data_IF_213629344764
#
_entry.id   IF_213629344764
#
_cell.length_a   1.000
_cell.length_b   1.000
_cell.length_c   1.000
_cell.angle_alpha   90.00
_cell.angle_beta   90.00
_cell.angle_gamma   90.00
#
_symmetry.space_group_name_H-M   'P 1'
#
loop_
_entity.id
_entity.type
_entity.pdbx_description
1 polymer ?
#
# COMPACT_ATOMS: atom_id res chain seq x y z
N UNK A 1 -10.77 -20.64 7.32
CA UNK A 1 -10.07 -19.68 6.19
C UNK A 1 -9.78 -18.74 6.69
N UNK A 2 -8.71 -17.99 5.76
CA UNK A 2 -7.76 -16.48 6.44
C UNK A 2 -8.80 -16.01 5.63
N UNK A 3 -9.68 -14.68 6.32
CA UNK A 3 -10.16 -13.50 5.10
C UNK A 3 -8.83 -13.08 3.98
N UNK A 4 -9.83 -12.76 3.15
CA UNK A 4 -9.15 -12.31 2.09
C UNK A 4 -7.65 -11.42 2.21
N UNK A 5 -8.15 -10.24 3.43
CA UNK A 5 -6.83 -9.55 3.96
C UNK A 5 -5.57 -10.29 4.61
N UNK A 6 -6.19 -10.94 5.56
CA UNK A 6 -5.22 -11.57 6.08
C UNK A 6 -4.30 -12.75 4.89
N UNK A 7 -4.58 -13.46 3.91
CA UNK A 7 -4.20 -14.21 2.70
C UNK A 7 -2.70 -12.96 2.06
N UNK A 8 -3.40 -11.58 1.58
CA UNK A 8 -2.49 -10.90 1.11
C UNK A 8 -1.83 -10.37 1.90
N UNK A 9 -2.07 -10.31 3.48
CA UNK A 9 -0.76 -10.02 4.39
C UNK A 9 0.56 -10.84 4.29
N UNK A 10 -0.02 -12.32 4.20
CA UNK A 10 0.99 -13.84 4.34
C UNK A 10 1.76 -13.41 2.67
N UNK A 11 1.40 -12.74 1.89
CA UNK A 11 2.03 -12.69 0.77
C UNK A 11 3.39 -11.72 0.68
N UNK A 12 2.74 -11.08 1.27
CA UNK A 12 3.20 -10.19 1.38
C UNK A 12 4.79 -10.16 2.41
N UNK A 13 4.12 -10.83 3.42
CA UNK A 13 5.43 -10.98 4.30
C UNK A 13 6.34 -12.18 3.57
N UNK A 14 6.10 -12.48 2.89
CA UNK A 14 6.94 -13.71 2.18
C UNK A 14 7.76 -14.00 0.94
N UNK A 15 7.36 -11.93 0.98
CA UNK A 15 8.26 -11.83 -0.39
C UNK A 15 9.49 -11.07 -0.13
N UNK A 16 10.54 -10.98 -0.95
CA UNK A 16 11.75 -10.27 -0.86
C UNK A 16 11.03 -8.46 -0.70
N UNK A 17 12.46 -7.59 -0.97
CA UNK A 17 12.37 -6.50 -1.41
C UNK A 17 12.22 -6.15 -2.24
N UNK A 18 12.78 -6.96 -3.00
CA UNK A 18 13.07 -6.23 -4.96
C UNK A 18 11.47 -6.61 -5.19
N UNK A 19 10.62 -8.16 -4.94
CA UNK A 19 9.73 -8.38 -5.36
C UNK A 19 8.23 -7.32 -4.91
N UNK A 20 8.43 -6.67 -3.62
CA UNK A 20 7.76 -5.89 -3.08
C UNK A 20 7.68 -4.56 -3.79
N UNK A 21 8.96 -3.98 -4.21
CA UNK A 21 9.18 -2.15 -5.25
C UNK A 21 8.95 -2.98 -6.53
N UNK A 22 9.06 -4.22 -7.08
CA UNK A 22 8.40 -4.33 -8.48
C UNK A 22 6.90 -4.32 -8.15
N UNK A 23 6.34 -5.29 -7.43
CA UNK A 23 4.82 -4.74 -7.22
C UNK A 23 4.05 -3.28 -7.10
N UNK A 24 5.03 -2.65 -6.09
CA UNK A 24 4.93 -0.95 -5.90
C UNK A 24 5.28 -0.34 -7.69
N UNK A 25 5.65 -0.68 -8.24
CA UNK A 25 6.52 0.27 -9.17
C UNK A 25 5.43 -0.29 -10.82
N UNK A 26 5.11 -1.52 -10.42
CA UNK A 26 3.78 -1.70 -11.62
C UNK A 26 2.57 -1.15 -11.19
N UNK A 27 2.28 -1.08 -9.67
CA UNK A 27 0.69 -0.38 -9.30
C UNK A 27 0.71 1.22 -9.72
N UNK A 28 2.45 1.74 -9.45
CA UNK A 28 2.63 3.03 -9.17
C UNK A 28 2.54 3.10 -11.29
N UNK A 29 3.06 2.71 -12.27
CA UNK A 29 3.11 2.73 -13.75
C UNK A 29 1.63 2.64 -14.24
N UNK A 30 0.43 1.42 -13.70
CA UNK A 30 -0.45 1.81 -14.16
C UNK A 30 -1.66 3.32 -13.42
N UNK A 31 -0.66 3.83 -11.95
CA UNK A 31 -1.77 4.71 -12.11
C UNK A 31 -1.25 5.94 -12.98
N UNK A 32 -0.13 6.20 -13.37
CA UNK A 32 0.31 6.88 -14.45
C UNK A 32 -0.33 6.86 -15.89
N UNK A 33 -1.29 5.94 -16.03
CA UNK A 33 -1.84 6.30 -16.85
C UNK A 33 -3.54 6.88 -17.03
N UNK A 34 -3.52 7.59 -15.56
CA UNK A 34 -4.87 8.19 -15.54
C UNK A 34 -5.78 7.35 -14.41
N UNK A 35 -6.19 6.87 -15.25
CA UNK A 35 -7.93 6.72 -14.10
C UNK A 35 -7.73 5.08 -14.66
N UNK A 36 -7.10 3.83 -14.50
CA UNK A 36 -6.84 2.59 -14.63
C UNK A 36 -8.13 1.91 -14.30
N UNK A 37 -8.56 1.17 -14.75
CA UNK A 37 -9.74 0.13 -14.08
C UNK A 37 -9.03 -0.95 -13.43
N UNK A 38 -10.10 -1.34 -12.69
CA UNK A 38 -9.83 -2.60 -11.92
C UNK A 38 -8.72 -3.60 -12.50
N UNK A 39 -9.09 -3.48 -13.48
CA UNK A 39 -8.91 -5.07 -14.54
C UNK A 39 -7.51 -4.93 -14.76
N UNK A 40 -7.30 -3.76 -15.28
CA UNK A 40 -5.52 -3.17 -15.51
C UNK A 40 -4.52 -2.96 -14.78
N UNK A 41 -5.39 -2.88 -13.36
CA UNK A 41 -4.48 -2.72 -12.16
C UNK A 41 -4.34 -4.25 -11.76
N UNK A 42 -4.85 -5.18 -11.89
CA UNK A 42 -5.03 -6.72 -11.87
C UNK A 42 -3.95 -7.52 -12.38
N UNK A 43 -4.14 -6.83 -13.74
CA UNK A 43 -3.39 -7.61 -14.86
C UNK A 43 -1.89 -7.09 -14.38
N UNK A 44 -1.79 -5.89 -14.67
CA UNK A 44 -0.80 -5.36 -14.16
C UNK A 44 0.45 -5.96 -12.90
N UNK A 45 -0.52 -6.28 -11.65
CA UNK A 45 0.10 -6.54 -10.87
C UNK A 45 -0.11 -8.25 -10.60
N UNK A 46 -0.29 -8.90 -11.49
CA UNK A 46 -0.27 -10.68 -12.01
C UNK A 46 0.95 -10.53 -12.37
N UNK A 47 1.72 -10.01 -13.13
CA UNK A 47 2.92 -10.01 -13.69
C UNK A 47 3.78 -9.86 -12.38
N UNK A 48 3.59 -9.70 -11.36
CA UNK A 48 4.35 -9.95 -9.81
C UNK A 48 4.08 -10.74 -8.65
N UNK A 49 2.74 -10.62 -8.70
CA UNK A 49 1.79 -12.27 -7.71
C UNK A 49 0.57 -12.29 -8.21
N UNK A 50 0.07 -13.88 -8.66
CA UNK A 50 -0.84 -13.51 -9.32
C UNK A 50 -2.30 -13.41 -7.59
N UNK A 51 -1.83 -13.97 -6.69
CA UNK A 51 -1.89 -13.77 -5.44
C UNK A 51 -2.74 -12.14 -5.05
N UNK A 52 -1.52 -11.51 -5.07
CA UNK A 52 -2.13 -10.15 -4.96
C UNK A 52 -2.74 -9.32 -5.93
N UNK A 53 -2.92 -9.58 -7.37
CA UNK A 53 -3.61 -9.54 -8.38
C UNK A 53 -5.15 -10.34 -8.06
N UNK A 54 -5.21 -11.51 -7.79
CA UNK A 54 -6.66 -11.99 -7.13
C UNK A 54 -7.11 -11.42 -6.03
N UNK A 55 -6.37 -11.07 -4.71
CA UNK A 55 -7.12 -9.85 -4.13
C UNK A 55 -7.43 -9.16 -4.18
N UNK A 56 -6.80 -8.33 -4.88
CA UNK A 56 -7.26 -7.03 -5.43
C UNK A 56 -8.31 -6.87 -6.90
N UNK A 57 -7.98 -7.98 -7.24
CA UNK A 57 -9.58 -8.58 -8.22
C UNK A 57 -10.93 -8.44 -7.31
N UNK A 58 -10.98 -9.45 -6.29
CA UNK A 58 -11.95 -9.95 -5.84
C UNK A 58 -12.64 -9.48 -4.12
N UNK A 59 -11.47 -8.73 -3.97
CA UNK A 59 -12.14 -7.70 -2.45
C UNK A 59 -12.86 -6.76 -2.86
N UNK A 60 -13.84 -7.16 -1.72
CA UNK A 60 -14.94 -6.09 -1.76
C UNK A 60 -14.56 -4.98 -1.10
N UNK A 61 -15.34 -3.20 -1.31
CA UNK A 61 -14.68 -2.22 -0.71
C UNK A 61 -15.10 -1.16 -0.85
N UNK A 62 -15.51 -0.27 -0.49
CA UNK A 62 -16.25 1.14 -0.57
C UNK A 62 -16.01 1.75 -2.14
N UNK A 63 -14.63 1.82 -2.52
CA UNK A 63 -14.42 2.32 -4.07
C UNK A 63 -12.73 1.97 -4.06
N UNK A 64 -12.62 1.75 -5.48
CA UNK A 64 -11.60 1.30 -6.19
C UNK A 64 -10.33 2.21 -5.91
N UNK A 65 -10.20 3.61 -5.45
CA UNK A 65 -9.17 4.34 -4.79
C UNK A 65 -8.52 3.95 -3.60
N UNK A 66 -9.70 3.48 -2.69
CA UNK A 66 -9.44 3.05 -0.96
C UNK A 66 -8.62 1.31 -1.30
N UNK A 67 -8.82 0.69 -2.41
CA UNK A 67 -8.26 -0.16 -2.78
C UNK A 67 -6.58 -0.05 -2.98
N UNK A 68 -6.70 0.55 -4.16
CA UNK A 68 -5.54 0.86 -4.11
C UNK A 68 -4.58 1.44 -3.07
N UNK A 69 -5.11 2.54 -2.42
CA UNK A 69 -4.30 3.02 -1.77
C UNK A 69 -3.75 2.28 -0.23
N UNK A 70 -4.96 1.39 0.00
CA UNK A 70 -5.00 0.42 0.56
C UNK A 70 -3.41 -0.68 0.56
N UNK A 71 -3.55 -1.29 -0.45
CA UNK A 71 -2.51 -1.70 -1.26
C UNK A 71 -0.70 -1.18 -1.66
N UNK A 72 -1.06 0.23 -1.99
CA UNK A 72 0.23 1.22 -1.88
C UNK A 72 0.78 1.15 -0.80
N UNK A 73 -0.86 1.31 0.82
CA UNK A 73 0.02 1.64 2.09
C UNK A 73 0.77 0.12 2.84
N UNK A 74 0.34 -0.76 2.28
CA UNK A 74 0.82 -2.07 2.81
C UNK A 74 2.24 -2.20 2.24
N UNK A 75 2.09 -2.29 0.97
CA UNK A 75 3.51 -2.17 0.19
C UNK A 75 4.51 -1.20 0.56
N UNK A 76 4.55 0.51 0.87
CA UNK A 76 4.98 0.95 1.52
C UNK A 76 5.34 0.78 3.09
N UNK A 77 4.74 0.12 3.70
CA UNK A 77 5.02 -0.28 5.27
C UNK A 77 6.11 -1.38 5.31
N UNK A 78 5.99 -2.60 3.97
CA UNK A 78 6.60 -3.95 3.91
C UNK A 78 8.13 -3.54 3.73
N UNK A 79 8.26 -2.58 2.31
CA UNK A 79 9.03 -1.96 2.26
C UNK A 79 10.18 -1.29 3.24
N UNK A 80 9.69 -0.41 4.05
CA UNK A 80 9.95 0.58 4.54
C UNK A 80 10.69 -0.70 5.48
N UNK A 81 10.13 -1.17 6.15
CA UNK A 81 10.09 -2.49 7.33
C UNK A 81 11.58 -3.30 6.94
N UNK A 82 11.28 -3.87 5.89
CA UNK A 82 12.96 -4.49 5.05
C UNK A 82 13.62 -3.51 4.93
N UNK A 83 13.85 -2.27 4.27
CA UNK A 83 14.91 -1.29 4.09
C UNK A 83 15.31 -0.91 5.47
N UNK A 84 15.08 -1.03 6.55
CA UNK A 84 15.14 -0.26 7.65
C UNK A 84 15.76 -1.32 9.00
N UNK A 85 14.35 -2.05 8.98
CA UNK A 85 15.42 -3.41 9.80
C UNK A 85 15.81 -4.90 9.27
N UNK A 86 16.10 -4.93 7.79
CA UNK A 86 16.52 -6.16 7.14
C UNK A 86 15.97 -7.52 7.47
N UNK A 87 14.28 -7.33 7.94
CA UNK A 87 13.61 -8.35 8.42
C UNK A 87 11.74 -8.10 7.89
N UNK A 88 10.73 -9.22 7.41
CA UNK A 88 9.91 -8.84 6.75
C UNK A 88 8.69 -8.34 7.83
N UNK A 89 8.00 -7.40 7.88
CA UNK A 89 6.91 -7.11 8.34
C UNK A 89 6.34 -7.44 9.48
N UNK A 90 5.77 -7.72 10.52
CA UNK A 90 5.12 -8.25 11.32
C UNK A 90 3.58 -8.44 10.21
N UNK A 91 3.01 -9.27 10.30
CA UNK A 91 1.54 -9.35 9.49
C UNK A 91 0.12 -8.49 10.62
N UNK A 92 0.20 -8.02 11.52
CA UNK A 92 -0.34 -7.02 12.55
C UNK A 92 -0.05 -5.54 11.72
N UNK A 93 1.34 -5.53 11.26
CA UNK A 93 1.57 -3.99 10.95
C UNK A 93 0.97 -3.76 9.51
N UNK A 94 1.26 -4.64 9.05
CA UNK A 94 0.15 -4.70 7.81
C UNK A 94 -1.32 -4.52 7.58
N UNK A 95 -1.50 -5.53 8.58
CA UNK A 95 -3.26 -4.88 9.02
C UNK A 95 -3.61 -3.45 9.44
N UNK A 96 -2.81 -2.83 10.16
CA UNK A 96 -2.56 -1.26 11.11
C UNK A 96 -2.88 -0.75 10.03
N UNK A 97 -1.73 -1.05 8.77
CA UNK A 97 -1.61 -0.19 7.64
C UNK A 97 -2.61 0.19 6.95
N UNK A 98 -3.67 -1.01 6.34
CA UNK A 98 -4.38 -1.01 6.03
C UNK A 98 -5.61 -0.52 6.58
N UNK A 99 -5.88 -0.93 7.83
CA UNK A 99 -6.89 0.22 8.51
C UNK A 99 -6.81 1.33 8.31
N UNK A 100 -5.64 1.95 9.03
CA UNK A 100 -5.56 3.42 8.91
C UNK A 100 -5.86 3.91 7.27
N UNK A 101 -5.48 3.26 6.40
CA UNK A 101 -5.96 3.69 4.97
C UNK A 101 -7.22 3.84 4.94
N UNK A 102 -8.02 2.85 5.32
CA UNK A 102 -9.78 3.00 5.50
C UNK A 102 -10.02 4.13 6.11
N UNK A 103 -9.70 4.55 7.86
CA UNK A 103 -9.79 5.17 8.09
C UNK A 103 -9.54 6.61 7.86
N UNK A 104 -8.67 6.89 7.00
CA UNK A 104 -8.60 7.75 6.27
C UNK A 104 -6.98 8.76 7.20
N UNK A 105 -6.20 7.49 8.09
CA UNK A 105 -5.26 7.85 8.77
C UNK A 105 -3.91 7.80 8.03
N UNK A 106 -3.70 8.02 6.94
CA UNK A 106 -2.65 7.52 6.33
C UNK A 106 -1.18 8.05 6.63
N UNK A 107 -1.62 9.39 7.27
CA UNK A 107 -0.38 10.35 8.36
C UNK A 107 0.52 9.05 9.64
N UNK A 108 -1.06 8.31 10.04
CA UNK A 108 -0.28 7.63 11.11
C UNK A 108 0.33 5.89 10.68
N UNK A 109 0.51 5.70 8.99
CA UNK A 109 1.52 4.73 8.57
C UNK A 109 3.20 4.96 9.10
N UNK A 110 3.65 3.46 9.69
CA UNK A 110 4.96 3.32 9.87
C UNK A 110 5.67 3.24 8.91
N UNK A 111 6.09 4.21 8.17
CA UNK A 111 6.81 4.61 7.30
C UNK A 111 7.87 5.94 7.59
N UNK A 112 9.10 5.83 7.70
CA UNK A 112 9.92 6.88 8.44
C UNK A 112 9.86 7.71 7.84
N UNK A 113 9.64 9.15 8.12
CA UNK A 113 9.27 10.61 7.61
C UNK A 113 10.36 11.29 6.62
N UNK A 114 11.36 10.36 6.40
CA UNK A 114 12.22 11.04 5.66
C UNK A 114 12.33 10.31 3.85
N UNK A 115 11.63 9.10 4.10
CA UNK A 115 11.44 8.20 2.91
C UNK A 115 10.39 8.77 2.22
N UNK A 116 10.51 8.09 0.67
CA UNK A 116 9.75 8.75 -0.44
C UNK A 116 8.14 8.44 -0.03
N UNK A 117 7.61 8.87 -0.60
CA UNK A 117 6.14 8.62 -0.12
C UNK A 117 5.39 7.65 -1.56
N UNK A 118 5.03 7.05 -0.99
CA UNK A 118 3.93 5.75 -1.24
C UNK A 118 3.02 5.80 -2.39
N UNK A 119 2.62 7.47 -2.42
CA UNK A 119 1.79 7.74 -3.57
C UNK A 119 1.85 7.90 -4.98
N UNK A 120 3.75 7.54 -5.09
CA UNK A 120 4.13 8.00 -6.49
C UNK A 120 4.94 9.63 -6.81
N UNK A 121 4.53 10.84 -5.76
CA UNK A 121 4.70 11.85 -6.55
C UNK A 121 6.45 12.20 -6.13
N UNK A 122 6.83 11.09 -5.53
CA UNK A 122 8.43 11.55 -5.45
C UNK A 122 8.79 12.32 -4.13
N UNK A 123 7.89 12.64 -3.54
CA UNK A 123 8.34 14.08 -2.23
C UNK A 123 8.07 12.74 -1.35
N UNK A 124 8.55 13.80 0.11
CA UNK A 124 8.91 12.26 0.97
C UNK A 124 7.66 12.52 1.37
N UNK A 125 7.48 11.51 2.24
CA UNK A 125 6.53 11.26 3.26
C UNK A 125 5.66 12.42 4.11
N UNK A 126 6.87 12.49 4.89
CA UNK A 126 6.76 14.23 5.75
C UNK A 126 5.86 15.53 4.82
N UNK A 127 6.20 15.44 4.01
CA UNK A 127 5.58 16.87 3.50
C UNK A 127 4.26 16.03 2.35
N UNK A 128 4.31 14.71 2.18
CA UNK A 128 2.88 14.49 1.60
C UNK A 128 1.60 13.86 2.37
N UNK A 129 2.10 12.48 2.88
CA UNK A 129 1.22 12.00 3.76
C UNK A 129 1.37 12.15 4.86
N UNK A 130 2.47 12.16 5.36
CA UNK A 130 3.11 11.96 6.87
C UNK A 130 2.37 13.34 7.60
N UNK A 131 1.89 14.02 7.15
CA UNK A 131 0.82 15.40 8.29
C UNK A 131 -0.63 14.91 8.67
N UNK A 132 -0.82 15.00 9.94
CA UNK A 132 -2.17 14.82 10.31
C UNK A 132 -2.74 16.13 9.62
N UNK A 133 -4.57 16.26 8.96
CA UNK A 133 -5.09 16.98 8.38
C UNK A 133 -4.99 18.20 9.78
N UNK A 134 -4.30 19.62 9.14
CA UNK A 134 -4.41 20.32 10.26
C UNK A 134 -6.05 20.71 10.63
N UNK A 135 -5.99 20.74 11.83
CA UNK A 135 -7.37 20.76 12.58
C UNK A 135 -7.56 22.24 12.08
N UNK A 136 -9.28 22.40 11.20
CA UNK A 136 -9.42 23.64 11.17
C UNK A 136 -10.18 24.37 12.15
N UNK A 137 -9.25 25.77 12.00
CA UNK A 137 -9.41 26.24 13.32
C UNK A 137 -10.91 26.77 13.38
N UNK A 138 -11.26 26.27 14.72
CA UNK A 138 -12.58 26.32 15.15
C UNK A 138 -13.17 27.74 14.79
N UNK A 139 -14.06 28.42 14.07
CA UNK A 139 -14.79 29.35 13.69
C UNK A 139 -15.62 29.56 15.10
#
# INVERSE_FOLDING_TARGET
>A
MLSADAHVEAVLVGMTLDELSHLQDALLEELRTGMPSAEQIAKALEGQSVEVAAWFRFRQSTGEAVKIVMLLGALAVAIAWMTHRHVPAPAHRLQDAMARVREDHVYMLPIPRSDPCFCGSGSRFRSCHGRPPMAAPAV
#
